data_IF_298062847900
#
_entry.id   IF_298062847900
#
_cell.length_a   1.000
_cell.length_b   1.000
_cell.length_c   1.000
_cell.angle_alpha   90.00
_cell.angle_beta   90.00
_cell.angle_gamma   90.00
#
_symmetry.space_group_name_H-M   'P 1'
#
loop_
_entity.id
_entity.type
_entity.pdbx_description
1 polymer ?
#
# COMPACT_ATOMS: atom_id res chain seq x y z
N UNK A 1 -23.75 -6.64 -20.54
CA UNK A 1 -22.28 -6.89 -19.55
C UNK A 1 -22.52 -6.42 -18.21
N UNK A 2 -23.83 -5.50 -17.86
CA UNK A 2 -23.66 -4.56 -16.92
C UNK A 2 -23.87 -4.98 -15.45
N UNK A 3 -24.59 -6.60 -15.06
CA UNK A 3 -24.34 -7.17 -14.00
C UNK A 3 -23.71 -8.08 -13.06
N UNK A 4 -22.71 -8.38 -14.02
CA UNK A 4 -21.36 -8.92 -13.23
C UNK A 4 -20.36 -8.86 -12.48
N UNK A 5 -21.10 -8.59 -11.49
CA UNK A 5 -20.09 -8.19 -9.74
C UNK A 5 -18.74 -9.11 -9.94
N UNK A 6 -17.70 -8.61 -10.30
CA UNK A 6 -16.44 -9.16 -10.02
C UNK A 6 -15.91 -9.65 -9.08
N UNK A 7 -15.05 -10.65 -8.49
CA UNK A 7 -14.15 -10.58 -6.58
C UNK A 7 -13.05 -10.09 -7.11
N UNK A 8 -12.40 -9.22 -7.31
CA UNK A 8 -10.84 -8.63 -7.25
C UNK A 8 -9.82 -8.80 -7.09
N UNK A 9 -8.52 -9.74 -7.43
CA UNK A 9 -7.70 -10.39 -6.32
C UNK A 9 -6.45 -9.50 -7.07
N UNK A 10 -6.89 -8.35 -7.04
CA UNK A 10 -5.54 -7.63 -7.47
C UNK A 10 -5.29 -7.32 -6.29
N UNK A 11 -3.67 -5.93 -6.19
CA UNK A 11 -3.23 -5.21 -5.25
C UNK A 11 -3.93 -3.98 -5.02
N UNK A 12 -4.83 -3.45 -5.34
CA UNK A 12 -6.21 -2.90 -5.36
C UNK A 12 -6.17 -2.00 -6.94
N UNK A 13 -7.25 -1.38 -6.87
CA UNK A 13 -8.11 -1.23 -6.18
C UNK A 13 -8.88 -2.29 -5.14
N UNK A 14 -9.36 -2.57 -4.19
CA UNK A 14 -9.86 -3.11 -3.02
C UNK A 14 -11.45 -3.78 -3.33
N UNK A 15 -12.01 -4.74 -3.13
CA UNK A 15 -13.36 -4.99 -2.58
C UNK A 15 -13.80 -4.13 -1.74
N UNK A 16 -15.01 -3.70 -2.33
CA UNK A 16 -15.32 -2.62 -0.95
C UNK A 16 -17.01 -3.09 -0.72
N UNK A 17 -17.56 -2.54 0.24
CA UNK A 17 -19.03 -2.82 0.82
C UNK A 17 -19.72 -2.79 -0.31
N UNK A 18 -21.22 -2.47 -0.27
CA UNK A 18 -22.30 -1.81 -0.75
C UNK A 18 -22.47 -0.31 -0.49
N UNK A 19 -22.30 -0.29 1.01
CA UNK A 19 -22.09 0.73 1.82
C UNK A 19 -21.28 1.71 1.27
N UNK A 20 -20.23 1.74 1.19
CA UNK A 20 -19.18 2.50 0.49
C UNK A 20 -19.60 2.68 -0.67
N UNK A 21 -19.67 1.91 -1.33
CA UNK A 21 -19.94 1.95 -3.09
C UNK A 21 -21.50 3.23 -3.08
N UNK A 22 -22.11 2.98 -2.05
CA UNK A 22 -23.47 3.73 -2.28
C UNK A 22 -23.34 4.64 -1.42
N UNK A 23 -22.16 5.25 -0.87
CA UNK A 23 -21.51 7.04 -0.30
C UNK A 23 -21.38 7.88 -1.11
N UNK A 24 -21.05 7.07 -2.64
CA UNK A 24 -20.53 8.01 -3.45
C UNK A 24 -21.85 8.49 -4.54
N UNK A 25 -22.87 8.39 -4.02
CA UNK A 25 -24.43 8.94 -4.62
C UNK A 25 -24.88 9.94 -3.38
N UNK A 26 -24.17 10.36 -2.41
CA UNK A 26 -24.69 11.16 -1.38
C UNK A 26 -24.88 12.32 -2.23
N UNK A 27 -25.85 13.53 -1.60
CA UNK A 27 -25.82 14.94 -2.03
C UNK A 27 -24.74 15.59 -2.35
N UNK A 28 -24.70 16.77 -3.31
CA UNK A 28 -23.73 17.33 -3.53
C UNK A 28 -23.22 18.93 -2.34
N UNK A 29 -22.15 18.76 -2.07
CA UNK A 29 -21.78 19.81 -1.39
C UNK A 29 -21.16 21.04 -1.54
N UNK A 30 -20.74 22.05 -1.61
CA UNK A 30 -19.93 23.30 -1.84
C UNK A 30 -18.82 23.10 -1.07
N UNK A 31 -17.79 22.95 -1.84
CA UNK A 31 -16.61 22.79 -1.02
C UNK A 31 -15.84 23.73 -0.63
N UNK A 32 -17.16 24.54 -0.26
CA UNK A 32 -16.08 26.21 0.22
C UNK A 32 -17.35 26.47 1.81
N UNK A 33 -17.63 25.60 1.84
CA UNK A 33 -19.17 25.44 2.84
C UNK A 33 -18.36 24.49 4.25
N UNK A 34 -19.14 25.20 5.48
CA UNK A 34 -18.66 24.27 7.06
C UNK A 34 -18.69 22.76 6.66
N UNK A 35 -19.63 22.18 6.07
CA UNK A 35 -20.07 20.78 6.12
C UNK A 35 -19.13 20.26 5.02
N UNK A 36 -18.49 20.20 4.33
CA UNK A 36 -17.02 20.02 3.72
C UNK A 36 -16.04 20.08 4.88
N UNK A 37 -15.91 21.12 5.07
CA UNK A 37 -14.36 20.98 6.02
C UNK A 37 -14.82 20.38 6.81
N UNK A 38 -16.08 19.96 7.52
CA UNK A 38 -16.04 19.21 8.99
C UNK A 38 -15.52 17.91 8.39
N UNK A 39 -16.36 17.40 7.21
CA UNK A 39 -16.16 15.96 6.62
C UNK A 39 -14.47 15.73 6.52
N UNK A 40 -13.69 16.65 5.86
CA UNK A 40 -12.68 16.82 5.26
C UNK A 40 -11.78 16.50 6.93
N UNK A 41 -11.88 17.02 7.92
CA UNK A 41 -11.55 17.25 9.50
C UNK A 41 -12.31 15.47 10.14
N UNK A 42 -12.83 15.12 9.84
CA UNK A 42 -13.49 14.14 10.51
C UNK A 42 -12.91 12.95 9.73
N UNK A 43 -12.57 12.99 8.48
CA UNK A 43 -11.57 12.00 7.60
C UNK A 43 -10.14 12.32 7.91
N UNK A 44 -9.61 13.07 8.57
CA UNK A 44 -8.08 13.68 9.03
C UNK A 44 -7.94 12.72 10.10
N UNK A 45 -9.23 13.11 11.28
CA UNK A 45 -8.86 12.79 12.15
C UNK A 45 -9.03 11.23 12.97
N UNK A 46 -9.99 10.60 11.82
CA UNK A 46 -10.78 9.19 11.69
C UNK A 46 -9.23 8.50 10.72
N UNK A 47 -8.45 8.93 9.98
CA UNK A 47 -7.41 8.60 9.75
C UNK A 47 -6.34 8.39 10.67
N UNK A 48 -5.79 9.39 11.02
CA UNK A 48 -4.83 9.62 11.96
C UNK A 48 -4.65 8.94 13.84
N UNK A 49 -6.45 9.04 13.64
CA UNK A 49 -6.79 7.93 14.99
C UNK A 49 -6.47 6.83 14.96
N UNK A 50 -7.01 6.14 13.49
CA UNK A 50 -7.20 4.61 13.39
C UNK A 50 -5.51 4.32 12.95
N UNK A 51 -4.80 5.10 12.69
CA UNK A 51 -3.38 4.55 12.50
C UNK A 51 -2.89 4.48 13.66
N UNK A 52 -3.29 4.65 14.62
CA UNK A 52 -2.48 5.06 16.10
C UNK A 52 -1.58 5.79 16.08
N UNK A 53 -1.58 7.01 15.47
CA UNK A 53 -0.35 7.98 15.06
C UNK A 53 -0.02 8.51 16.16
N UNK A 54 -1.22 9.15 17.31
CA UNK A 54 -1.12 9.94 18.07
C UNK A 54 -1.34 11.39 18.02
N UNK A 55 -1.48 12.48 19.15
CA UNK A 55 -1.57 13.54 19.03
C UNK A 55 -0.76 14.62 18.10
N UNK A 56 0.73 14.01 18.26
CA UNK A 56 1.82 14.76 17.16
C UNK A 56 1.75 14.44 15.97
N UNK A 57 0.81 13.55 15.28
CA UNK A 57 0.56 13.55 13.94
C UNK A 57 -0.33 13.94 13.02
N UNK A 58 -0.56 14.58 11.87
CA UNK A 58 -2.29 14.59 11.44
C UNK A 58 -2.09 13.92 10.09
N UNK A 59 -3.53 14.12 9.00
CA UNK A 59 -3.53 13.48 8.10
C UNK A 59 -3.51 14.32 7.13
N UNK A 60 -2.88 14.47 6.03
CA UNK A 60 -2.89 15.71 4.76
C UNK A 60 -3.87 14.87 3.44
N UNK A 61 -4.51 15.29 3.05
CA UNK A 61 -5.63 14.80 1.97
C UNK A 61 -5.66 15.46 0.86
N UNK A 62 -5.23 14.57 -0.48
CA UNK A 62 -4.96 14.79 -1.68
C UNK A 62 -6.03 14.36 -2.84
N UNK A 63 -6.44 14.92 -3.60
CA UNK A 63 -7.11 14.78 -4.55
C UNK A 63 -6.54 14.33 -5.71
N UNK A 64 -6.19 12.56 -5.90
CA UNK A 64 -5.61 11.80 -6.50
C UNK A 64 -5.11 10.09 -6.41
N UNK A 65 -4.57 9.77 -6.89
CA UNK A 65 -4.11 8.33 -7.02
C UNK A 65 -3.43 8.34 -5.45
N UNK A 66 -2.92 6.87 -5.07
CA UNK A 66 -1.65 7.14 -4.21
C UNK A 66 -0.04 7.50 -4.50
N UNK A 67 -0.31 7.30 -5.56
CA UNK A 67 1.23 7.75 -6.24
C UNK A 67 1.16 9.31 -5.91
N UNK A 68 0.40 10.52 -5.83
CA UNK A 68 0.08 11.75 -5.61
C UNK A 68 0.62 12.01 -4.25
N UNK A 69 0.16 11.33 -2.98
CA UNK A 69 1.27 11.22 -1.92
C UNK A 69 2.56 11.03 -1.63
N UNK A 70 2.75 9.93 -2.27
CA UNK A 70 4.02 9.54 -2.36
C UNK A 70 5.10 10.92 -3.13
N UNK A 71 4.17 11.81 -3.90
CA UNK A 71 5.15 12.23 -4.86
C UNK A 71 5.32 13.84 -4.08
N UNK A 72 3.92 14.20 -3.40
CA UNK A 72 3.74 15.06 -2.61
C UNK A 72 4.47 15.32 -1.15
N UNK A 73 4.83 13.98 -0.71
CA UNK A 73 6.09 13.40 0.41
C UNK A 73 7.20 13.83 0.30
N UNK A 74 7.71 13.54 -1.20
CA UNK A 74 9.12 13.53 -1.71
C UNK A 74 9.79 15.05 -2.12
N UNK A 75 8.49 15.31 -2.74
CA UNK A 75 8.93 16.83 -3.58
C UNK A 75 8.79 18.25 -2.19
N UNK A 76 8.47 17.79 -1.44
CA UNK A 76 8.19 18.77 -0.38
C UNK A 76 9.24 18.51 0.80
N UNK A 77 9.73 17.22 1.37
CA UNK A 77 10.18 16.93 2.27
C UNK A 77 11.70 17.23 2.04
N UNK A 78 12.09 16.74 1.34
CA UNK A 78 13.59 17.13 0.63
C UNK A 78 14.23 17.98 0.48
N UNK A 79 15.24 19.01 1.69
CA UNK A 79 15.87 20.14 1.34
C UNK A 79 16.14 20.50 -0.07
N UNK A 80 16.30 21.59 -0.02
CA UNK A 80 17.16 22.20 -1.14
C UNK A 80 18.34 21.86 -1.06
N UNK A 81 19.14 21.37 -2.26
CA UNK A 81 20.72 20.53 -1.94
C UNK A 81 20.96 19.49 -1.17
N UNK A 82 20.42 18.76 -0.83
CA UNK A 82 19.95 17.64 -0.31
C UNK A 82 19.75 16.04 -1.25
N UNK A 83 20.37 15.00 -0.49
CA UNK A 83 19.62 14.52 -1.35
C UNK A 83 18.97 13.01 -0.67
N UNK A 84 18.41 11.89 -0.87
CA UNK A 84 16.97 11.30 -0.75
C UNK A 84 18.06 9.86 -0.94
N UNK A 85 17.62 8.78 0.16
CA UNK A 85 18.30 7.51 0.15
C UNK A 85 17.37 6.57 -0.08
N UNK A 86 16.78 6.26 -1.42
CA UNK A 86 15.47 5.12 -1.74
C UNK A 86 15.87 3.78 -1.14
N UNK A 87 15.36 3.11 -0.52
CA UNK A 87 15.53 1.85 -0.52
C UNK A 87 14.30 0.82 -1.87
N UNK A 88 15.19 0.08 -3.03
CA UNK A 88 14.88 -0.36 -3.53
C UNK A 88 14.87 -1.84 -3.95
N UNK A 89 13.52 -2.39 -3.63
CA UNK A 89 13.85 -4.09 -3.51
C UNK A 89 12.71 -4.22 -5.22
N UNK A 90 11.58 -3.01 -5.85
CA UNK A 90 10.65 -3.79 -6.63
C UNK A 90 10.45 -2.29 -7.30
N UNK A 91 9.28 -2.74 -8.21
CA UNK A 91 8.45 -1.32 -8.98
C UNK A 91 8.31 -0.49 -8.38
N UNK A 92 7.66 -0.27 -6.85
CA UNK A 92 7.38 1.33 -6.08
C UNK A 92 8.79 1.51 -5.39
N UNK A 93 9.95 0.78 -4.82
CA UNK A 93 10.88 1.66 -4.78
C UNK A 93 11.47 2.42 -5.69
N UNK A 94 12.13 1.83 -7.46
CA UNK A 94 12.39 2.60 -8.31
C UNK A 94 11.32 3.62 -8.74
N UNK A 95 10.08 3.63 -8.29
CA UNK A 95 9.13 4.59 -8.76
C UNK A 95 9.06 6.24 -7.62
N UNK A 96 9.23 5.51 -6.31
CA UNK A 96 10.16 6.60 -5.49
C UNK A 96 11.36 7.21 -6.08
N UNK A 97 12.23 6.33 -6.60
CA UNK A 97 13.67 7.18 -6.78
C UNK A 97 13.62 7.88 -8.30
N UNK A 98 12.76 7.37 -8.83
CA UNK A 98 12.09 8.07 -10.36
C UNK A 98 11.35 9.62 -10.09
N UNK A 99 10.33 9.53 -8.95
CA UNK A 99 9.77 10.69 -8.21
C UNK A 99 10.96 11.51 -7.96
N UNK A 100 11.63 11.20 -7.07
CA UNK A 100 13.04 12.37 -6.42
C UNK A 100 13.56 12.71 -7.86
N UNK A 101 14.09 12.17 -8.57
CA UNK A 101 15.03 12.69 -9.83
C UNK A 101 13.88 13.52 -10.90
N UNK A 102 12.27 13.13 -10.96
CA UNK A 102 11.84 13.61 -11.78
C UNK A 102 11.38 15.76 -11.07
N UNK A 103 11.49 15.89 -9.49
CA UNK A 103 11.81 17.30 -8.93
C UNK A 103 13.35 17.28 -9.06
N UNK A 104 14.37 17.23 -9.55
CA UNK A 104 15.54 17.52 -9.37
C UNK A 104 16.26 16.95 -8.04
N UNK A 105 15.93 15.84 -7.39
CA UNK A 105 16.72 15.71 -5.76
C UNK A 105 17.58 14.90 -6.36
N UNK A 106 18.78 14.97 -5.74
CA UNK A 106 19.78 13.84 -6.55
C UNK A 106 19.32 12.42 -4.58
N UNK A 107 19.74 11.81 -5.80
CA UNK A 107 18.97 10.26 -5.11
C UNK A 107 19.85 9.22 -5.44
N UNK A 108 20.44 8.64 -4.19
CA UNK A 108 21.35 7.56 -3.56
C UNK A 108 20.26 6.19 -3.79
N UNK A 109 20.73 4.66 -4.22
CA UNK A 109 20.14 3.86 -4.19
C UNK A 109 20.40 2.74 -3.28
N UNK A 110 20.27 2.09 -2.04
CA UNK A 110 20.34 0.84 -1.39
C UNK A 110 19.30 -0.59 -2.15
N UNK A 111 19.62 -1.46 -3.17
CA UNK A 111 19.37 -1.93 -3.61
C UNK A 111 19.23 -3.60 -2.97
N UNK A 112 18.14 -4.34 -3.41
CA UNK A 112 18.24 -5.92 -2.82
C UNK A 112 17.48 -6.62 -3.61
N UNK A 113 17.42 -8.15 -3.66
CA UNK A 113 16.89 -8.90 -4.69
C UNK A 113 15.44 -8.27 -4.23
N UNK A 114 14.26 -8.24 -5.34
CA UNK A 114 13.23 -8.45 -5.43
C UNK A 114 12.22 -9.24 -4.09
N UNK A 115 12.75 -10.29 -3.51
CA UNK A 115 12.22 -11.56 -2.88
C UNK A 115 12.94 -11.29 -1.66
N UNK A 116 13.90 -10.28 -0.72
CA UNK A 116 14.83 -10.18 0.31
C UNK A 116 14.13 -9.26 0.51
N UNK A 117 13.99 -8.95 1.94
CA UNK A 117 14.02 -7.81 2.44
C UNK A 117 15.25 -7.22 2.62
N UNK A 118 15.15 -6.06 2.60
CA UNK A 118 16.56 -5.22 2.27
C UNK A 118 17.20 -5.38 3.86
N UNK A 119 18.86 -5.39 3.71
CA UNK A 119 19.19 -5.49 5.50
C UNK A 119 19.79 -3.98 5.95
N UNK A 120 19.14 -3.71 7.19
CA UNK A 120 19.16 -2.12 7.24
C UNK A 120 20.71 -1.80 7.41
N UNK A 121 21.58 -2.92 7.61
CA UNK A 121 23.35 -2.55 7.67
C UNK A 121 23.78 -1.93 6.30
N UNK A 122 22.72 -2.17 5.71
CA UNK A 122 23.17 -1.72 4.04
C UNK A 122 22.25 -0.43 3.78
N UNK A 123 21.50 0.24 4.85
CA UNK A 123 20.94 1.54 5.14
C UNK A 123 21.75 2.62 5.50
N UNK A 124 22.22 1.54 6.63
CA UNK A 124 23.24 2.43 7.77
C UNK A 124 24.93 2.84 6.94
N UNK A 125 25.37 2.00 6.28
CA UNK A 125 26.30 2.00 5.44
C UNK A 125 26.25 3.04 4.27
N UNK A 126 25.22 3.30 3.63
CA UNK A 126 24.96 4.33 2.60
C UNK A 126 24.65 5.63 3.08
N UNK A 127 24.37 5.68 4.54
CA UNK A 127 23.72 6.92 5.18
C UNK A 127 24.98 7.46 5.45
N UNK A 128 26.41 6.91 6.14
CA UNK A 128 27.22 6.79 6.88
C UNK A 128 28.49 7.10 5.70
N UNK A 129 28.34 6.85 4.70
CA UNK A 129 29.43 7.00 3.40
C UNK A 129 28.77 8.60 2.83
N UNK A 130 27.27 8.99 3.17
CA UNK A 130 26.55 10.12 2.39
C UNK A 130 25.85 11.25 3.18
N UNK A 131 26.69 12.24 3.90
CA UNK A 131 26.37 13.14 4.61
C UNK A 131 25.33 14.06 4.32
N UNK A 132 25.05 14.01 2.84
CA UNK A 132 23.98 14.99 2.04
C UNK A 132 22.47 14.28 2.18
N UNK A 133 22.80 13.25 2.42
CA UNK A 133 21.46 12.26 2.41
C UNK A 133 20.87 13.14 4.23
N UNK A 134 19.10 13.85 3.72
CA UNK A 134 18.22 14.06 4.37
C UNK A 134 17.53 13.20 5.08
N UNK A 135 16.65 12.71 3.78
CA UNK A 135 16.00 11.41 4.29
C UNK A 135 16.09 10.07 3.76
N UNK A 136 15.46 8.95 4.22
CA UNK A 136 15.26 8.01 3.46
C UNK A 136 14.06 7.29 2.98
N UNK A 137 13.70 7.18 2.18
CA UNK A 137 12.36 6.89 1.57
C UNK A 137 12.45 5.12 1.67
N UNK A 138 11.55 4.52 1.98
CA UNK A 138 11.21 2.87 1.72
C UNK A 138 9.47 2.77 1.43
N UNK A 139 9.54 1.60 0.97
CA UNK A 139 8.04 0.84 0.37
C UNK A 139 8.28 -0.16 1.23
N UNK A 140 7.08 -0.22 2.30
CA UNK A 140 6.95 -0.99 3.92
C UNK A 140 6.54 -2.62 2.68
N UNK A 141 5.28 -2.21 1.73
CA UNK A 141 4.71 -3.34 1.27
C UNK A 141 5.10 -3.36 -0.24
N UNK A 142 6.54 -4.00 -0.71
CA UNK A 142 6.06 -3.89 -2.09
C UNK A 142 5.59 -5.10 -2.41
N UNK A 143 4.41 -4.34 -3.88
CA UNK A 143 3.58 -5.63 -4.46
C UNK A 143 3.76 -5.90 -5.40
N UNK A 144 5.38 -5.67 -5.71
CA UNK A 144 5.88 -6.41 -7.21
C UNK A 144 5.99 -8.08 -6.56
N UNK A 145 5.89 -8.44 -5.64
CA UNK A 145 6.15 -9.58 -5.01
C UNK A 145 5.38 -9.98 -3.71
N UNK A 146 4.94 -9.12 -3.21
CA UNK A 146 3.99 -9.34 -1.91
C UNK A 146 5.02 -9.37 -0.53
N UNK A 147 6.50 -8.65 -0.77
CA UNK A 147 7.65 -8.93 0.29
C UNK A 147 7.23 -7.14 1.05
N UNK A 148 7.45 -7.46 2.63
CA UNK A 148 7.18 -6.59 3.48
C UNK A 148 8.97 -6.36 3.47
N UNK A 149 9.17 -5.14 3.78
CA UNK A 149 10.84 -4.35 4.21
C UNK A 149 10.48 -4.14 5.69
N UNK A 150 11.39 -4.26 6.49
CA UNK A 150 11.89 -4.12 8.05
C UNK A 150 11.81 -2.61 8.40
N UNK A 151 10.59 -2.00 8.04
CA UNK A 151 10.70 0.12 7.97
C UNK A 151 11.16 0.50 9.52
N UNK A 152 10.53 -0.78 11.01
CA UNK A 152 11.21 0.05 12.04
C UNK A 152 12.56 -0.04 12.14
N UNK A 153 13.10 -1.47 11.59
CA UNK A 153 14.71 -1.18 11.72
C UNK A 153 15.09 0.21 10.97
N UNK A 154 14.84 -0.12 9.90
CA UNK A 154 15.42 1.16 9.10
C UNK A 154 15.41 2.37 9.51
N UNK A 155 13.81 2.85 10.08
CA UNK A 155 13.60 4.27 10.97
C UNK A 155 14.66 4.33 11.89
N UNK A 156 15.10 3.09 12.68
CA UNK A 156 16.32 2.99 13.78
C UNK A 156 17.08 3.53 13.44
N UNK A 157 18.20 2.72 11.93
CA UNK A 157 18.89 3.73 11.08
C UNK A 157 18.94 4.91 11.24
N UNK A 158 18.21 5.38 10.66
CA UNK A 158 17.58 6.64 10.32
C UNK A 158 17.90 7.65 11.19
N UNK A 159 16.96 7.31 12.00
CA UNK A 159 16.95 8.06 13.59
C UNK A 159 18.59 8.11 14.31
N UNK A 160 19.44 7.39 14.37
CA UNK A 160 20.81 7.65 14.48
C UNK A 160 21.47 7.97 13.80
N UNK A 161 21.69 8.26 12.51
CA UNK A 161 21.94 9.14 11.76
C UNK A 161 21.69 10.49 11.50
N UNK A 162 20.82 11.05 12.28
CA UNK A 162 19.63 12.24 12.23
C UNK A 162 19.64 12.54 11.07
N UNK A 163 18.56 11.60 10.32
CA UNK A 163 17.83 11.52 9.17
C UNK A 163 16.49 11.10 9.43
N UNK A 164 15.44 11.84 8.19
CA UNK A 164 14.05 11.65 8.43
C UNK A 164 13.65 10.14 7.69
N UNK A 165 12.07 10.01 7.99
CA UNK A 165 12.04 8.72 7.15
C UNK A 165 10.56 9.06 6.40
N UNK A 166 10.39 8.29 5.03
CA UNK A 166 9.27 8.22 4.41
C UNK A 166 9.06 7.23 4.17
N UNK A 167 7.80 6.54 4.25
CA UNK A 167 7.31 5.39 4.37
C UNK A 167 6.02 5.49 3.25
N UNK A 168 6.41 4.53 1.91
CA UNK A 168 5.47 4.37 1.02
C UNK A 168 4.43 3.13 1.75
N UNK A 169 3.63 3.43 2.71
CA UNK A 169 2.37 2.25 3.05
C UNK A 169 1.02 2.20 2.17
N UNK A 170 1.04 2.43 1.01
CA UNK A 170 0.10 2.11 0.34
C UNK A 170 -0.75 1.08 0.17
N UNK A 171 -0.10 0.04 0.22
CA UNK A 171 -0.66 -1.23 0.09
C UNK A 171 -0.88 -2.13 1.45
N UNK A 172 -0.15 -1.49 2.84
CA UNK A 172 -0.16 -1.95 4.11
C UNK A 172 -0.39 -1.27 5.13
N UNK A 173 -0.84 0.02 4.90
CA UNK A 173 -1.73 0.80 5.99
C UNK A 173 -3.04 0.14 6.20
N UNK A 174 -3.16 -0.17 7.40
CA UNK A 174 -4.62 -0.84 7.88
C UNK A 174 -4.85 -2.62 7.69
N UNK A 175 -3.77 -2.78 6.84
CA UNK A 175 -3.45 -4.37 6.56
C UNK A 175 -2.79 -4.70 7.11
N UNK A 176 -1.42 -4.57 7.18
CA UNK A 176 -0.36 -4.83 8.14
C UNK A 176 0.22 -4.16 9.32
N UNK A 177 1.18 -4.79 10.69
CA UNK A 177 1.51 -4.00 11.22
C UNK A 177 2.49 -2.82 11.26
N UNK A 178 1.96 -1.84 11.26
CA UNK A 178 3.13 -0.67 11.34
C UNK A 178 2.58 0.50 12.58
N UNK A 179 3.38 0.15 13.34
CA UNK A 179 3.24 1.48 14.51
C UNK A 179 4.32 2.66 14.26
N UNK A 180 3.44 3.79 13.59
CA UNK A 180 3.81 5.02 13.55
C UNK A 180 4.28 5.85 14.59
N UNK A 181 3.90 5.88 15.28
CA UNK A 181 4.39 6.48 16.22
C UNK A 181 5.66 6.07 16.87
N UNK A 182 5.37 4.99 17.43
CA UNK A 182 6.85 3.96 17.69
C UNK A 182 7.83 3.71 17.24
N UNK A 183 7.73 3.93 15.64
CA UNK A 183 8.60 3.68 14.84
C UNK A 183 9.94 4.91 14.28
N UNK A 184 9.27 5.74 14.87
CA UNK A 184 10.27 7.00 14.57
C UNK A 184 10.50 7.71 13.22
N UNK A 185 9.30 7.24 12.82
CA UNK A 185 8.52 7.55 11.32
C UNK A 185 7.86 9.14 11.26
N UNK A 186 8.69 9.89 9.86
CA UNK A 186 8.30 11.23 9.57
C UNK A 186 7.02 11.44 8.89
N UNK A 187 6.76 10.58 7.56
CA UNK A 187 5.71 10.73 6.63
C UNK A 187 5.56 9.16 5.92
N UNK A 188 4.23 9.15 6.29
CA UNK A 188 3.71 7.93 6.14
C UNK A 188 2.43 8.17 5.09
N UNK A 189 2.77 7.59 3.66
CA UNK A 189 1.99 7.58 2.20
C UNK A 189 1.04 6.63 2.48
N UNK A 190 -0.20 6.70 2.30
CA UNK A 190 -1.23 5.71 1.73
C UNK A 190 -2.56 6.37 0.93
N UNK A 191 -3.49 5.33 0.65
CA UNK A 191 -4.57 5.84 -0.42
C UNK A 191 -5.74 4.92 -0.04
N UNK A 192 -6.83 5.93 -0.13
CA UNK A 192 -8.30 5.11 0.09
C UNK A 192 -8.59 3.52 -0.21
N UNK A 193 -8.04 3.58 -1.08
CA UNK A 193 -8.77 2.37 -2.33
C UNK A 193 -8.10 0.96 -1.57
N UNK A 194 -7.16 0.62 -0.74
CA UNK A 194 -6.32 -0.61 -0.10
C UNK A 194 -6.86 -1.12 0.72
N UNK A 195 -6.34 -1.26 1.71
CA UNK A 195 -6.67 -2.01 3.21
C UNK A 195 -7.37 -1.42 3.71
N UNK A 196 -8.03 0.08 3.40
CA UNK A 196 -8.64 1.05 4.30
C UNK A 196 -10.46 0.74 2.97
N UNK A 197 -10.12 -0.24 2.33
CA UNK A 197 -11.50 -0.33 1.78
C UNK A 197 -12.16 0.72 0.86
N UNK A 198 -11.73 2.05 0.86
CA UNK A 198 -12.23 3.15 0.39
C UNK A 198 -12.24 3.10 -1.77
N UNK A 199 -12.76 4.39 -1.74
CA UNK A 199 -12.89 4.29 -2.98
C UNK A 199 -11.46 5.39 -3.77
N UNK A 200 -10.96 4.69 -5.33
CA UNK A 200 -10.15 5.44 -5.55
C UNK A 200 -10.39 6.88 -6.02
N UNK A 201 -9.47 7.90 -5.27
CA UNK A 201 -9.17 8.90 -5.83
C UNK A 201 -8.77 10.00 -4.57
N UNK A 202 -8.78 9.41 -3.81
CA UNK A 202 -8.38 10.28 -2.25
C UNK A 202 -7.21 9.08 -1.94
N UNK A 203 -6.09 10.01 -1.58
CA UNK A 203 -4.58 9.76 -1.13
C UNK A 203 -4.45 10.73 -0.40
N UNK A 204 -3.48 10.30 1.12
CA UNK A 204 -3.02 11.02 1.98
C UNK A 204 -1.84 10.46 2.60
N UNK A 205 -1.14 11.98 3.27
CA UNK A 205 0.27 11.38 3.67
C UNK A 205 -0.10 11.77 5.67
N UNK A 206 -0.13 10.65 6.45
CA UNK A 206 -0.14 11.33 7.63
C UNK A 206 1.62 11.34 7.95
N UNK A 207 1.30 12.35 8.30
CA UNK A 207 2.72 13.56 8.73
C UNK A 207 2.77 13.45 10.34
N UNK A 208 4.14 13.45 10.89
CA UNK A 208 4.37 13.95 11.95
C UNK A 208 4.55 15.59 12.15
N UNK A 209 3.46 16.08 12.74
CA UNK A 209 3.06 17.89 12.64
C UNK A 209 4.69 18.48 12.69
N UNK A 210 5.50 18.28 13.80
CA UNK A 210 6.80 19.06 13.55
C UNK A 210 7.67 18.90 12.18
N UNK A 211 7.22 17.83 11.55
CA UNK A 211 8.29 17.59 10.43
C UNK A 211 7.57 18.31 9.18
N UNK A 212 5.81 18.31 9.23
CA UNK A 212 5.57 19.05 8.31
C UNK A 212 5.42 20.76 8.44
N UNK A 213 5.83 21.07 10.25
CA UNK A 213 5.49 22.12 9.90
C UNK A 213 7.19 23.19 9.45
N UNK A 214 7.90 22.35 9.57
CA UNK A 214 9.62 22.47 9.25
C UNK A 214 9.43 22.34 7.97
N UNK A 215 8.65 22.35 6.79
CA UNK A 215 8.53 23.08 5.69
C UNK A 215 8.14 24.32 5.42
N UNK A 216 7.47 25.19 6.16
CA UNK A 216 6.76 26.14 5.91
C UNK A 216 7.67 27.21 4.67
N UNK A 217 8.85 27.23 5.27
CA UNK A 217 9.73 28.31 4.58
C UNK A 217 10.36 27.68 3.49
N UNK A 218 10.22 26.66 3.01
CA UNK A 218 10.50 26.06 1.84
C UNK A 218 9.71 26.59 0.39
N UNK A 219 10.79 26.46 -0.38
CA UNK A 219 10.06 26.86 -1.83
C UNK A 219 9.64 25.90 -2.36
N UNK A 220 8.01 25.47 -2.68
CA UNK A 220 7.88 24.41 -2.87
C UNK A 220 8.19 23.91 -5.03
N UNK A 221 8.68 22.68 -4.85
CA UNK A 221 9.05 22.20 -6.27
C UNK A 221 7.45 22.07 -7.04
N UNK A 222 6.66 21.99 -6.54
CA UNK A 222 5.40 21.24 -7.04
C UNK A 222 3.83 22.48 -6.52
N UNK A 223 3.23 22.98 -6.85
CA UNK A 223 1.74 24.23 -7.02
C UNK A 223 0.76 23.15 -5.85
N UNK A 224 0.41 22.04 -6.57
CA UNK A 224 -0.67 20.89 -6.64
C UNK A 224 -0.39 20.20 -5.31
N UNK A 225 1.01 19.91 -5.50
CA UNK A 225 1.38 18.62 -4.44
C UNK A 225 2.24 19.38 -3.78
N UNK A 226 1.77 20.84 -2.96
CA UNK A 226 3.23 21.43 -2.22
C UNK A 226 2.04 20.69 -0.95
N UNK A 227 3.02 19.96 -0.32
CA UNK A 227 2.47 19.01 1.21
C UNK A 227 2.02 20.02 2.50
N UNK A 228 2.79 21.21 2.77
CA UNK A 228 3.10 22.09 3.76
C UNK A 228 1.21 23.08 3.44
N UNK A 229 1.36 23.60 1.85
CA UNK A 229 0.08 24.35 1.48
C UNK A 229 -0.96 23.30 1.92
N UNK A 230 -1.19 22.26 1.69
CA UNK A 230 -2.40 21.26 1.94
C UNK A 230 -2.64 20.87 3.17
N UNK A 231 -1.16 21.16 4.10
CA UNK A 231 -1.47 20.90 5.60
C UNK A 231 -2.07 22.11 6.06
N UNK A 232 -1.09 23.64 5.57
CA UNK A 232 -1.68 24.62 6.58
C UNK A 232 -3.19 25.47 6.07
N UNK A 233 -3.80 24.88 5.17
CA UNK A 233 -5.09 25.04 4.75
C UNK A 233 -5.98 24.29 5.45
N UNK A 234 -5.81 23.22 5.36
CA UNK A 234 -6.56 21.70 5.93
C UNK A 234 -6.38 22.37 7.41
N UNK A 235 -5.51 22.22 8.39
CA UNK A 235 -5.51 22.93 9.74
C UNK A 235 -6.64 24.27 9.95
N UNK A 236 -6.65 24.92 8.67
CA UNK A 236 -8.04 26.20 8.74
C UNK A 236 -9.51 25.88 8.60
N UNK A 237 -9.61 24.48 8.44
CA UNK A 237 -11.07 24.31 8.00
C UNK A 237 -11.08 25.12 6.15
N UNK A 238 -10.10 24.72 5.51
CA UNK A 238 -10.11 24.90 3.91
C UNK A 238 -9.36 23.86 3.33
N UNK A 239 -9.05 23.65 2.11
CA UNK A 239 -8.26 23.66 0.76
C UNK A 239 -7.69 24.19 0.28
N UNK A 240 -6.85 24.06 -0.06
CA UNK A 240 -6.45 24.44 -1.16
C UNK A 240 -6.45 24.89 -2.76
N UNK A 241 -7.10 23.40 -3.13
CA UNK A 241 -7.76 23.12 -4.37
C UNK A 241 -9.01 22.20 -4.23
N UNK A 242 -9.93 22.36 -5.29
CA UNK A 242 -11.32 21.50 -4.74
C UNK A 242 -11.21 19.96 -4.56
N UNK A 243 -11.61 19.73 -3.69
CA UNK A 243 -11.61 18.16 -3.40
C UNK A 243 -12.46 16.95 -4.17
N UNK A 244 -12.25 15.95 -3.68
CA UNK A 244 -13.06 15.14 -4.52
C UNK A 244 -14.25 14.74 -3.90
N UNK A 245 -15.54 15.07 -3.03
CA UNK A 245 -16.53 15.30 -2.67
C UNK A 245 -16.78 14.05 -2.00
N UNK A 246 -17.60 13.46 -3.91
CA UNK A 246 -18.13 12.35 -3.53
C UNK A 246 -17.36 11.16 -2.59
N UNK A 247 -16.52 11.16 -3.04
CA UNK A 247 -15.36 10.11 -2.87
C UNK A 247 -14.20 10.37 -1.44
N UNK A 248 -14.83 11.24 -0.68
CA UNK A 248 -14.71 12.08 0.35
C UNK A 248 -15.61 11.23 1.71
N UNK A 249 -17.20 11.28 0.80
CA UNK A 249 -18.21 10.35 1.61
C UNK A 249 -17.66 9.30 1.66
N UNK A 250 -17.59 8.65 0.40
CA UNK A 250 -16.93 7.16 0.77
C UNK A 250 -15.58 6.58 1.66
N UNK A 251 -14.64 7.56 1.67
CA UNK A 251 -13.62 7.69 2.72
C UNK A 251 -13.79 7.48 3.89
N UNK A 252 -15.23 8.79 4.53
CA UNK A 252 -15.76 8.98 5.85
C UNK A 252 -16.43 7.46 6.46
N UNK A 253 -17.38 7.00 5.14
CA UNK A 253 -17.62 5.53 5.27
C UNK A 253 -16.75 4.81 5.54
N UNK A 254 -15.84 4.23 4.62
CA UNK A 254 -14.88 3.12 4.81
C UNK A 254 -13.97 3.08 6.23
N UNK A 255 -13.62 4.47 6.92
CA UNK A 255 -13.01 4.70 8.53
C UNK A 255 -13.93 4.07 9.35
N UNK A 256 -15.37 4.54 9.24
CA UNK A 256 -16.52 4.22 10.17
C UNK A 256 -16.82 2.74 10.40
N UNK A 257 -16.58 1.73 8.86
CA UNK A 257 -15.94 0.11 8.56
C UNK A 257 -15.08 -0.40 9.27
N UNK A 258 -13.57 0.65 9.06
CA UNK A 258 -12.27 -0.02 9.70
C UNK A 258 -13.09 0.09 11.40
N UNK A 259 -13.38 1.34 12.08
CA UNK A 259 -13.75 1.67 13.43
C UNK A 259 -14.56 0.48 14.06
N UNK A 260 -15.73 -0.24 13.42
CA UNK A 260 -16.23 -1.08 13.76
C UNK A 260 -16.13 -2.35 13.71
N UNK A 261 -15.23 -2.58 12.67
CA UNK A 261 -14.22 -4.01 12.38
C UNK A 261 -13.48 -3.79 13.71
N UNK A 262 -12.48 -3.05 13.99
CA UNK A 262 -11.66 -2.91 14.74
C UNK A 262 -9.84 -2.97 13.70
N UNK A 263 -8.79 -2.46 13.77
CA UNK A 263 -7.67 -2.52 13.03
C UNK A 263 -7.12 -4.04 13.29
N UNK A 264 -7.07 -4.05 14.42
CA UNK A 264 -6.43 -6.05 14.87
C UNK A 264 -7.14 -7.07 14.17
N UNK A 265 -8.89 -6.84 14.38
CA UNK A 265 -9.51 -7.73 13.68
C UNK A 265 -9.29 -8.04 12.17
N UNK A 266 -9.21 -6.82 11.39
CA UNK A 266 -8.70 -6.54 10.44
C UNK A 266 -7.47 -6.98 9.74
N UNK A 267 -6.18 -6.65 10.48
CA UNK A 267 -5.08 -7.34 10.18
C UNK A 267 -5.31 -9.01 10.69
N UNK A 268 -5.65 -9.23 11.34
CA UNK A 268 -6.01 -10.97 11.65
C UNK A 268 -6.97 -11.84 10.80
N UNK A 269 -7.83 -10.81 10.27
CA UNK A 269 -8.49 -11.50 9.03
C UNK A 269 -8.10 -11.46 7.37
N UNK A 270 -7.08 -10.65 7.27
CA UNK A 270 -6.43 -11.04 6.07
C UNK A 270 -5.01 -11.58 6.29
N UNK A 271 -4.46 -11.82 7.89
CA UNK A 271 -3.76 -13.18 7.78
C UNK A 271 -4.43 -14.41 7.55
N UNK A 272 -5.20 -14.62 8.19
CA UNK A 272 -6.42 -15.93 8.08
C UNK A 272 -7.04 -16.15 6.22
N UNK A 273 -6.75 -15.32 5.95
CA UNK A 273 -7.15 -15.20 4.11
C UNK A 273 -5.84 -15.69 3.58
N UNK A 274 -4.60 -15.06 4.03
CA UNK A 274 -3.47 -14.99 3.81
C UNK A 274 -3.19 -16.74 3.85
N UNK A 275 -3.56 -17.30 4.72
CA UNK A 275 -3.30 -18.35 5.19
C UNK A 275 -4.38 -19.43 4.47
N UNK A 276 -5.44 -19.14 4.52
CA UNK A 276 -6.06 -20.57 3.58
C UNK A 276 -6.01 -20.22 1.77
N UNK A 277 -5.62 -19.15 1.30
CA UNK A 277 -5.56 -18.99 0.48
C UNK A 277 -4.08 -19.66 -0.24
N UNK A 278 -2.80 -19.68 0.54
CA UNK A 278 -1.79 -20.39 0.62
C UNK A 278 -1.66 -21.66 0.69
N UNK A 279 -2.39 -22.02 1.77
CA UNK A 279 -2.53 -23.84 2.30
C UNK A 279 -2.95 -24.17 0.78
N UNK A 280 -4.13 -23.88 0.11
CA UNK A 280 -5.14 -24.12 -1.11
C UNK A 280 -4.24 -24.42 -1.90
N UNK A 281 -3.61 -23.12 -2.35
CA UNK A 281 -3.08 -23.18 -3.45
C UNK A 281 -1.44 -23.70 -3.36
N UNK A 282 -0.90 -24.10 -2.71
CA UNK A 282 0.16 -24.91 -2.27
C UNK A 282 -0.49 -26.38 -2.39
N UNK A 283 -1.12 -26.99 -1.67
CA UNK A 283 -2.06 -28.39 -2.22
C UNK A 283 -2.09 -28.65 -4.01
N UNK A 284 -3.12 -27.24 -4.58
CA UNK A 284 -2.73 -27.52 -6.04
C UNK A 284 -1.56 -27.25 -6.90
N UNK A 285 -0.31 -27.17 -5.78
CA UNK A 285 1.22 -27.32 -6.49
C UNK A 285 1.74 -26.74 -6.72
N UNK A 286 1.02 -25.14 -6.39
CA UNK A 286 1.75 -23.50 -6.49
C UNK A 286 2.50 -23.45 -5.38
N UNK A 287 3.85 -22.86 -6.17
CA UNK A 287 4.77 -22.49 -5.40
C UNK A 287 4.82 -20.78 -5.05
N UNK A 288 5.11 -20.42 -3.83
CA UNK A 288 5.19 -19.37 -3.39
C UNK A 288 6.46 -18.68 -4.03
N UNK A 289 7.03 -17.73 -4.31
CA UNK A 289 7.93 -16.65 -4.41
C UNK A 289 8.67 -15.96 -3.28
N UNK A 290 7.94 -15.67 -2.18
CA UNK A 290 8.44 -15.32 -1.13
C UNK A 290 8.49 -15.96 -0.18
N UNK A 291 9.21 -16.46 0.53
CA UNK A 291 9.79 -16.82 1.80
C UNK A 291 9.65 -16.19 2.63
N UNK A 292 9.41 -17.23 4.35
CA UNK A 292 9.95 -16.59 5.79
C UNK A 292 9.12 -15.09 5.88
N UNK A 293 10.01 -14.36 7.04
CA UNK A 293 8.90 -13.37 7.86
C UNK A 293 8.59 -12.41 7.23
N UNK A 294 9.26 -11.93 6.07
CA UNK A 294 9.13 -10.80 5.15
C UNK A 294 7.77 -11.14 3.94
N UNK A 295 7.11 -12.44 4.08
CA UNK A 295 5.72 -12.50 3.41
C UNK A 295 4.70 -11.79 3.82
N UNK A 296 4.45 -10.75 3.10
CA UNK A 296 3.09 -9.66 3.12
C UNK A 296 1.46 -10.48 3.44
N UNK A 297 0.66 -10.63 4.18
CA UNK A 297 -0.56 -10.91 4.67
C UNK A 297 -1.82 -10.42 3.79
N UNK A 298 -1.13 -9.59 2.78
CA UNK A 298 -2.57 -8.53 1.78
C UNK A 298 -1.88 -9.23 0.10
N UNK A 299 -1.11 -10.15 -0.33
CA UNK A 299 -0.58 -10.45 -1.59
C UNK A 299 0.03 -11.39 -1.65
N UNK A 300 0.17 -12.48 -2.07
CA UNK A 300 0.87 -13.75 -2.67
C UNK A 300 1.18 -13.61 -4.02
N UNK A 301 2.44 -13.38 -4.20
CA UNK A 301 2.96 -14.03 -5.52
C UNK A 301 3.57 -15.51 -5.69
N UNK A 302 2.94 -16.20 -6.66
CA UNK A 302 2.84 -17.46 -7.01
C UNK A 302 3.30 -18.06 -8.71
N UNK A 303 4.26 -18.98 -8.69
CA UNK A 303 5.18 -19.37 -9.66
C UNK A 303 4.03 -20.10 -10.29
N UNK A 304 4.19 -19.69 -12.32
CA UNK A 304 3.17 -19.97 -12.79
C UNK A 304 3.34 -21.71 -13.04
N UNK A 305 2.38 -22.87 -13.34
CA UNK A 305 2.67 -23.90 -13.58
C UNK A 305 3.57 -24.37 -14.74
N UNK A 306 4.62 -25.39 -15.18
CA UNK A 306 4.84 -25.86 -16.24
C UNK A 306 3.61 -25.70 -17.15
N UNK A 307 4.22 -25.03 -18.31
CA UNK A 307 3.18 -25.24 -19.58
C UNK A 307 1.81 -23.99 -19.45
N UNK A 308 1.75 -23.65 -17.77
CA UNK A 308 0.69 -22.07 -18.01
C UNK A 308 0.95 -21.24 -18.16
N UNK A 309 -0.01 -20.50 -18.72
CA UNK A 309 0.67 -19.57 -19.36
C UNK A 309 0.03 -18.30 -18.20
N UNK A 310 0.17 -16.96 -17.97
CA UNK A 310 -0.57 -16.19 -17.03
C UNK A 310 -2.37 -16.09 -18.03
N UNK A 311 -1.98 -15.37 -19.10
CA UNK A 311 -3.37 -14.85 -19.78
C UNK A 311 -4.29 -16.05 -20.38
N UNK A 312 -4.01 -17.62 -19.99
CA UNK A 312 -4.66 -18.44 -20.65
C UNK A 312 -5.03 -19.00 -18.83
N UNK A 313 -4.30 -18.93 -17.49
CA UNK A 313 -5.16 -19.03 -16.49
C UNK A 313 -6.33 -17.64 -15.77
N UNK A 314 -5.51 -16.64 -16.61
CA UNK A 314 -6.42 -15.25 -16.06
C UNK A 314 -7.48 -15.34 -16.53
N UNK A 315 -7.87 -15.61 -17.65
CA UNK A 315 -9.55 -15.71 -18.79
C UNK A 315 -9.85 -17.07 -18.15
N UNK A 316 -9.21 -18.32 -17.83
CA UNK A 316 -10.37 -19.26 -16.95
C UNK A 316 -10.78 -18.73 -15.72
N UNK A 317 -9.95 -17.88 -14.64
CA UNK A 317 -10.29 -17.05 -13.65
C UNK A 317 -11.59 -16.83 -13.74
N UNK A 318 -11.73 -15.54 -14.74
CA UNK A 318 -12.00 -14.49 -15.32
C UNK A 318 -13.66 -15.14 -15.52
N UNK A 319 -13.37 -16.12 -16.28
CA UNK A 319 -15.24 -17.04 -16.46
C UNK A 319 -15.48 -17.36 -15.17
N UNK A 320 -15.03 -17.56 -14.18
CA UNK A 320 -15.29 -17.43 -12.95
C UNK A 320 -16.02 -16.72 -12.14
N UNK A 321 -15.69 -15.39 -12.30
CA UNK A 321 -16.10 -14.02 -11.78
C UNK A 321 -14.51 -13.73 -10.82
N UNK A 322 -13.51 -14.22 -10.86
CA UNK A 322 -12.24 -13.82 -10.26
C UNK A 322 -10.98 -13.37 -11.50
N UNK A 323 -10.85 -11.77 -10.78
CA UNK A 323 -9.66 -11.20 -11.48
C UNK A 323 -8.28 -11.12 -10.56
N UNK A 324 -7.59 -11.82 -11.20
CA UNK A 324 -5.96 -11.78 -11.26
C UNK A 324 -5.09 -11.12 -11.66
N UNK A 325 -4.31 -10.61 -11.54
CA UNK A 325 -3.11 -9.85 -11.81
C UNK A 325 -1.69 -11.24 -11.84
N UNK A 326 -1.01 -10.35 -13.46
CA UNK A 326 0.30 -11.07 -14.14
C UNK A 326 0.89 -10.49 -12.94
N UNK A 327 2.28 -11.03 -12.78
CA UNK A 327 3.96 -10.53 -11.96
C UNK A 327 4.20 -9.52 -12.87
N UNK A 328 4.43 -8.59 -12.08
CA UNK A 328 5.08 -7.18 -12.30
C UNK A 328 6.64 -6.95 -12.26
N UNK A 329 7.24 -6.13 -13.56
CA UNK A 329 8.86 -6.29 -14.01
C UNK A 329 9.08 -7.60 -14.69
N UNK A 330 10.09 -8.07 -14.27
CA UNK A 330 10.95 -9.19 -14.95
C UNK A 330 10.58 -10.88 -14.62
N UNK A 331 9.44 -10.48 -13.59
CA UNK A 331 8.67 -11.71 -13.10
C UNK A 331 7.34 -12.06 -13.70
N UNK A 332 6.96 -11.09 -14.92
CA UNK A 332 5.74 -11.22 -15.78
C UNK A 332 5.61 -12.39 -16.42
N UNK A 333 6.73 -12.86 -16.62
CA UNK A 333 6.51 -14.10 -17.65
C UNK A 333 6.44 -15.87 -17.03
N UNK A 334 6.66 -15.87 -15.92
CA UNK A 334 6.58 -16.77 -14.96
C UNK A 334 6.08 -16.73 -13.60
N UNK A 335 4.93 -15.88 -13.19
CA UNK A 335 4.25 -15.56 -12.16
C UNK A 335 3.29 -14.73 -11.93
N UNK A 336 2.03 -15.06 -11.39
CA UNK A 336 1.22 -14.56 -11.05
C UNK A 336 0.69 -13.75 -9.32
N UNK A 337 0.21 -12.96 -9.59
CA UNK A 337 -0.43 -12.25 -7.80
C UNK A 337 -2.18 -12.38 -7.41
N UNK A 338 -1.86 -12.76 -6.47
CA UNK A 338 -3.64 -13.25 -5.80
C UNK A 338 -2.94 -12.05 -4.46
N UNK A 339 -4.10 -11.51 -4.83
CA UNK A 339 -4.38 -10.52 -3.19
C UNK A 339 -5.72 -10.60 -2.74
N UNK A 340 -5.82 -10.56 -1.43
CA UNK A 340 -6.85 -11.01 -0.59
C UNK A 340 -7.45 -9.86 -0.02
N UNK A 341 -7.17 -8.78 0.07
CA UNK A 341 -7.15 -7.50 0.20
C UNK A 341 -8.84 -6.78 -0.35
N UNK A 342 -9.43 -6.10 0.45
CA UNK A 342 -11.00 -6.07 0.67
C UNK A 342 -11.62 -6.76 1.76
N UNK A 343 -13.03 -6.74 1.39
CA UNK A 343 -14.21 -7.54 2.06
C UNK A 343 -14.29 -8.87 1.83
N UNK A 344 -13.12 -9.39 1.88
CA UNK A 344 -13.08 -11.24 1.72
C UNK A 344 -12.99 -11.65 3.17
N UNK A 345 -13.10 -12.91 2.92
CA UNK A 345 -13.40 -13.76 4.14
C UNK A 345 -12.69 -15.16 3.88
N UNK A 346 -12.40 -15.76 5.00
CA UNK A 346 -11.67 -17.30 4.49
C UNK A 346 -12.69 -17.74 3.85
N UNK A 347 -14.10 -18.16 3.46
CA UNK A 347 -14.14 -18.38 3.28
C UNK A 347 -14.73 -18.31 1.52
N UNK A 348 -14.65 -17.02 1.27
CA UNK A 348 -14.22 -16.76 -0.23
C UNK A 348 -12.48 -17.15 -0.70
N UNK A 349 -11.83 -17.03 -0.18
CA UNK A 349 -10.87 -17.75 -0.14
C UNK A 349 -10.63 -19.41 -0.50
N UNK A 350 -11.16 -19.98 0.14
CA UNK A 350 -11.88 -21.09 0.24
C UNK A 350 -12.24 -21.46 -1.65
N UNK A 351 -13.49 -20.36 -1.61
CA UNK A 351 -13.92 -20.59 -3.37
C UNK A 351 -12.49 -20.00 -4.23
N UNK A 352 -12.38 -19.20 -3.95
CA UNK A 352 -10.67 -18.94 -4.97
C UNK A 352 -9.83 -19.94 -5.09
N UNK A 353 -9.71 -20.82 -4.14
CA UNK A 353 -8.99 -22.36 -4.16
C UNK A 353 -9.70 -23.04 -5.32
N UNK A 354 -10.55 -23.38 -4.80
CA UNK A 354 -11.82 -24.13 -5.63
C UNK A 354 -11.70 -23.67 -7.40
N UNK A 355 -12.00 -22.49 -7.19
CA UNK A 355 -12.24 -21.70 -8.87
C UNK A 355 -10.37 -21.51 -9.42
N UNK A 356 -9.41 -21.76 -8.78
CA UNK A 356 -8.16 -22.39 -9.39
C UNK A 356 -8.28 -23.87 -9.45
N UNK A 357 -8.47 -24.85 -8.62
CA UNK A 357 -8.84 -26.33 -9.37
C UNK A 357 -9.55 -26.36 -10.54
N UNK A 358 -10.66 -26.04 -10.13
CA UNK A 358 -11.70 -25.80 -11.62
C UNK A 358 -11.04 -25.40 -12.76
N UNK A 359 -10.27 -24.19 -12.61
CA UNK A 359 -9.36 -23.81 -14.02
C UNK A 359 -8.45 -24.80 -14.00
N UNK A 360 -7.83 -25.21 -13.61
CA UNK A 360 -6.64 -26.15 -13.65
C UNK A 360 -7.44 -27.31 -14.63
N UNK A 361 -8.31 -27.98 -14.27
CA UNK A 361 -9.19 -29.16 -14.25
C UNK A 361 -9.44 -28.68 -16.08
N UNK A 362 -9.83 -27.58 -16.34
CA UNK A 362 -10.76 -27.17 -17.54
C UNK A 362 -9.41 -27.03 -18.79
N UNK A 363 -8.55 -26.63 -17.89
CA UNK A 363 -7.05 -26.68 -19.27
C UNK A 363 -6.36 -27.86 -19.15
N UNK A 364 -6.75 -29.20 -18.58
CA UNK A 364 -5.91 -30.33 -19.08
C UNK A 364 -4.33 -29.79 -18.02
N UNK A 365 -4.13 -29.56 -16.82
CA UNK A 365 -3.35 -29.74 -16.59
C UNK A 365 -3.69 -30.35 -14.75
N UNK A 366 -2.46 -31.65 -14.80
CA UNK A 366 -2.84 -32.52 -13.47
C UNK A 366 -2.25 -31.59 -12.30
N UNK A 367 -3.22 -31.76 -11.39
CA UNK A 367 -2.59 -31.51 -10.05
C UNK A 367 -1.66 -32.18 -9.20
N UNK A 368 -0.60 -32.13 -9.29
CA UNK A 368 0.27 -33.03 -8.67
C UNK A 368 0.00 -33.06 -7.33
N UNK A 369 -0.49 -33.86 -6.32
CA UNK A 369 -0.20 -34.39 -5.32
C UNK A 369 0.96 -34.58 -4.64
N UNK A 370 1.83 -33.36 -4.22
CA UNK A 370 3.20 -33.50 -3.30
C UNK A 370 2.37 -34.20 -2.14
N UNK A 371 2.58 -35.24 -1.64
CA UNK A 371 2.47 -35.70 -0.44
C UNK A 371 3.73 -34.51 0.23
N UNK A 372 3.47 -34.26 1.59
CA UNK A 372 4.49 -33.94 2.57
C UNK A 372 5.34 -34.82 2.89
N UNK A 373 6.24 -34.78 2.45
CA UNK A 373 7.54 -35.59 2.73
C UNK A 373 8.01 -34.89 4.14
N UNK A 374 7.71 -35.48 5.22
CA UNK A 374 8.28 -34.94 6.53
C UNK A 374 9.50 -35.76 6.38
N UNK A 375 10.46 -34.73 6.45
CA UNK A 375 11.76 -34.91 6.36
C UNK A 375 11.85 -35.19 8.21
N UNK A 376 11.82 -36.01 9.26
CA UNK A 376 12.27 -36.23 9.94
C UNK A 376 14.22 -36.45 9.67
N UNK A 377 14.23 -35.42 10.18
CA UNK A 377 16.27 -35.65 11.22
C UNK A 377 16.25 -34.22 11.73
#
# INVERSE_FOLDING_TARGET
MADREWILLNPGPANTTPTVRAALVMPDLCHREPECFEMVRRCRDGLTRLAGAGNDWTAVLFAGSGTASVEAAICSAIPPGRAILVVDNGVYGDRMARIARAHGIPVETVRADMFTPIDPSAVDAALGARPEISHVAVVHHETTTGLLNPVAEIAKVAARRGRRVIVDAMSSLFGERLTIAADGLDFVTASANKCLQGIPGVSFVLCRRSAVEALADRSPRSVYLDLHTHYAQQERDNTPFTPAVQVLHALEQALAELEREGLDRRIARYAENARVLRDGMAGLGFEILVAGPGRSNILTTFRLLPGLTYDVLHDAMKRRGYIIYAGQGDIRTYAFRVSNMGTLTPADMNAVVHAFADSLKELGIEVGHRSVSTRQK
#
